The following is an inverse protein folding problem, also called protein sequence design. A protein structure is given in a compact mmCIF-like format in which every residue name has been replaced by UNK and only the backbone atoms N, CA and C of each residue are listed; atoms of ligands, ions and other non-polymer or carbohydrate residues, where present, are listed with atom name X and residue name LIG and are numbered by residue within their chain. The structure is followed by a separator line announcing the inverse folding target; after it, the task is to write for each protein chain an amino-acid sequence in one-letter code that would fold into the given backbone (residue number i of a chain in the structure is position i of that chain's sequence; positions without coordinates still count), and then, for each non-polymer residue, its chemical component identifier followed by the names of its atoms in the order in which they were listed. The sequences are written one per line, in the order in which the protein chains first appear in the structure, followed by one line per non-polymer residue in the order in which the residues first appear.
data_IF_328537404010
#
_entry.id   IF_328537404010
#
_cell.length_a   1.000
_cell.length_b   1.000
_cell.length_c   1.000
_cell.angle_alpha   90.00
_cell.angle_beta   90.00
_cell.angle_gamma   90.00
#
_symmetry.space_group_name_H-M   'P 1'
#
loop_
_entity.id
_entity.type
_entity.pdbx_description
1 polymer ?
#
# COMPACT_ATOMS: atom_id res chain seq x y z
N UNK A 1 9.65 26.35 0.46
CA UNK A 1 9.22 26.61 1.45
C UNK A 1 7.62 25.59 1.42
N UNK A 2 7.82 24.42 2.36
CA UNK A 2 7.27 23.42 1.85
C UNK A 2 5.71 23.19 2.28
N UNK A 3 4.92 22.33 1.51
CA UNK A 3 3.30 22.47 1.01
C UNK A 3 3.26 21.63 1.69
N UNK A 4 3.79 20.71 2.37
CA UNK A 4 3.17 19.92 3.92
C UNK A 4 2.13 20.31 5.16
N UNK A 5 2.00 21.83 4.96
CA UNK A 5 1.29 22.47 6.26
C UNK A 5 -0.24 22.48 5.87
N UNK A 6 -0.66 22.15 5.04
CA UNK A 6 -2.00 22.33 4.94
C UNK A 6 -2.79 21.29 4.53
N UNK A 7 -2.25 20.03 4.97
CA UNK A 7 -3.21 18.82 5.18
C UNK A 7 -3.81 18.79 6.65
N UNK A 8 -4.98 18.65 6.97
CA UNK A 8 -5.41 19.35 8.28
C UNK A 8 -5.30 17.56 8.88
N UNK A 9 -4.39 17.76 10.32
CA UNK A 9 -4.91 16.42 11.09
C UNK A 9 -5.95 15.39 10.92
N UNK A 10 -6.04 14.43 10.37
CA UNK A 10 -6.42 12.99 10.40
C UNK A 10 -6.19 12.39 11.62
N UNK A 11 -7.57 12.57 12.27
CA UNK A 11 -7.95 11.51 13.66
C UNK A 11 -6.91 10.46 13.36
N UNK A 12 -5.79 10.61 14.05
CA UNK A 12 -4.60 9.54 14.16
C UNK A 12 -5.38 8.15 14.93
N UNK A 13 -5.58 7.23 13.36
CA UNK A 13 -6.66 6.18 13.67
C UNK A 13 -5.18 4.96 13.34
N UNK A 14 -5.52 4.31 14.67
CA UNK A 14 -4.60 3.39 15.55
C UNK A 14 -3.90 1.94 14.80
N UNK A 15 -4.52 2.63 13.49
CA UNK A 15 -4.52 1.52 12.55
C UNK A 15 -3.53 1.15 11.97
N UNK A 16 -2.62 -0.27 11.53
CA UNK A 16 -1.43 -0.51 10.84
C UNK A 16 -2.38 -1.09 9.82
N UNK A 17 -1.39 -1.04 8.40
CA UNK A 17 -1.46 -1.83 7.12
C UNK A 17 -0.55 -2.38 6.91
N UNK A 18 -0.71 -3.72 6.54
CA UNK A 18 0.45 -4.36 5.36
C UNK A 18 0.93 -4.05 4.43
N UNK A 19 2.03 -3.82 4.24
CA UNK A 19 2.80 -3.26 2.83
C UNK A 19 2.87 -4.12 1.90
N UNK A 20 1.86 -4.98 2.00
CA UNK A 20 1.84 -6.16 0.76
C UNK A 20 0.65 -5.03 -0.42
N UNK A 21 0.83 -4.50 -0.47
CA UNK A 21 -0.88 -3.96 -1.34
C UNK A 21 0.17 -2.54 -1.47
N UNK A 22 0.49 -2.21 -0.33
CA UNK A 22 0.90 -0.54 -1.29
C UNK A 22 2.35 -0.87 -1.54
N UNK A 23 3.47 -1.83 -1.65
CA UNK A 23 4.24 -2.46 -2.39
C UNK A 23 4.09 -2.57 -3.93
N UNK A 24 2.83 -3.36 -4.25
CA UNK A 24 2.42 -3.39 -5.56
C UNK A 24 1.85 -2.22 -5.77
N UNK A 25 1.43 -1.43 -5.26
CA UNK A 25 0.42 -0.25 -5.92
C UNK A 25 1.58 0.71 -6.34
N UNK A 26 3.01 0.85 -5.42
CA UNK A 26 3.79 1.82 -5.83
C UNK A 26 5.14 0.91 -6.76
N UNK A 27 4.92 -0.23 -6.84
CA UNK A 27 6.23 -0.72 -7.97
C UNK A 27 5.22 -0.38 -9.21
N UNK A 28 3.69 -0.30 -9.34
CA UNK A 28 3.15 0.25 -10.95
C UNK A 28 2.86 1.12 -11.08
N UNK A 29 3.27 2.26 -9.56
CA UNK A 29 3.05 3.40 -10.08
C UNK A 29 4.69 3.98 -10.64
N UNK A 30 5.39 3.47 -10.47
CA UNK A 30 6.86 3.33 -10.86
C UNK A 30 6.76 2.63 -12.38
N UNK A 31 5.95 2.61 -13.02
CA UNK A 31 5.59 2.28 -14.24
C UNK A 31 5.19 3.10 -14.96
N UNK A 32 4.14 3.50 -14.51
CA UNK A 32 3.33 4.86 -14.92
C UNK A 32 3.65 6.28 -15.02
N UNK A 33 4.90 6.53 -13.92
CA UNK A 33 5.18 8.05 -13.57
C UNK A 33 6.64 8.40 -14.51
N UNK A 34 7.06 9.32 -14.57
CA UNK A 34 8.06 10.15 -14.45
C UNK A 34 8.78 9.66 -13.47
N UNK A 35 9.79 9.16 -13.11
CA UNK A 35 10.61 9.02 -11.80
C UNK A 35 10.79 10.16 -11.08
N UNK A 36 11.27 10.99 -11.79
CA UNK A 36 11.58 12.36 -10.83
C UNK A 36 10.90 13.08 -10.31
N UNK A 37 9.13 12.88 -10.77
CA UNK A 37 7.97 13.10 -9.94
C UNK A 37 7.75 12.17 -9.06
N UNK A 38 8.15 10.74 -8.82
CA UNK A 38 7.55 10.09 -7.46
C UNK A 38 8.76 10.30 -6.38
N UNK A 39 9.74 10.46 -6.80
CA UNK A 39 10.78 10.41 -6.33
C UNK A 39 10.96 11.37 -5.11
N UNK A 40 9.97 12.82 -5.90
CA UNK A 40 10.42 14.11 -5.20
C UNK A 40 9.03 13.96 -3.76
N UNK A 41 8.29 13.70 -4.45
CA UNK A 41 7.04 13.03 -3.69
C UNK A 41 7.19 11.74 -2.12
N UNK A 42 8.22 11.07 -2.51
CA UNK A 42 8.80 10.56 -1.45
C UNK A 42 9.46 10.66 -0.63
N UNK A 43 10.16 11.86 -1.29
CA UNK A 43 11.40 12.28 -0.43
C UNK A 43 10.91 12.78 0.47
N UNK A 44 9.88 13.96 -0.16
CA UNK A 44 9.02 14.89 1.40
C UNK A 44 8.47 13.88 2.13
N UNK A 45 7.78 13.02 1.83
CA UNK A 45 7.34 11.78 2.99
C UNK A 45 7.94 10.85 3.75
N UNK A 46 9.56 10.51 3.16
CA UNK A 46 10.52 10.18 3.66
C UNK A 46 10.91 11.00 5.41
N UNK A 47 11.12 12.27 4.79
CA UNK A 47 11.30 12.96 6.14
C UNK A 47 10.04 12.68 7.27
N UNK A 48 9.04 12.99 6.96
CA UNK A 48 8.09 12.80 8.13
C UNK A 48 7.77 11.26 8.83
N UNK A 49 8.22 10.40 7.86
CA UNK A 49 8.33 8.58 8.31
C UNK A 49 9.25 8.15 7.77
N UNK A 50 10.38 8.45 8.47
CA UNK A 50 12.11 7.62 8.08
C UNK A 50 11.95 5.84 8.31
N UNK A 51 11.23 5.76 8.88
CA UNK A 51 11.48 4.48 9.46
C UNK A 51 10.42 3.83 8.53
N UNK A 52 9.27 4.34 7.62
CA UNK A 52 8.57 3.79 6.69
C UNK A 52 8.69 3.98 4.96
N UNK A 53 9.76 4.92 4.72
CA UNK A 53 9.94 4.70 3.24
C UNK A 53 11.48 5.41 3.18
N UNK A 54 11.78 4.44 2.38
CA UNK A 54 13.64 4.97 1.83
C UNK A 54 13.85 5.39 0.51
N UNK A 55 14.00 6.49 0.31
CA UNK A 55 13.87 6.48 -1.35
C UNK A 55 15.42 6.24 -2.44
N UNK A 56 14.94 5.95 -3.62
CA UNK A 56 16.19 5.46 -4.16
C UNK A 56 15.81 3.21 -3.93
N UNK A 57 14.95 3.30 -3.35
CA UNK A 57 14.79 2.03 -3.01
C UNK A 57 13.47 1.07 -4.39
N UNK A 58 13.53 0.28 -4.76
CA UNK A 58 12.81 -0.07 -4.93
C UNK A 58 10.79 -0.05 -4.53
N UNK A 59 10.03 -0.07 -4.66
CA UNK A 59 8.54 0.55 -3.81
C UNK A 59 9.26 1.50 -2.90
N UNK A 60 10.31 2.33 -2.93
CA UNK A 60 10.74 3.39 -1.57
C UNK A 60 10.96 2.26 -0.47
N UNK A 61 11.55 0.85 -0.28
CA UNK A 61 12.06 0.28 0.83
C UNK A 61 10.50 -0.21 1.02
N UNK A 62 9.50 -0.33 0.23
CA UNK A 62 8.21 -0.96 1.52
C UNK A 62 8.38 -2.60 1.37
N UNK A 63 7.98 -3.25 2.43
CA UNK A 63 8.07 -4.64 2.73
C UNK A 63 6.89 -4.57 2.74
N UNK A 64 6.54 -6.20 1.61
CA UNK A 64 5.15 -6.51 2.25
C UNK A 64 5.14 -7.29 3.18
N UNK A 65 6.16 -8.23 3.83
CA UNK A 65 5.72 -8.11 5.36
C UNK A 65 5.87 -7.32 6.39
N UNK A 66 6.01 -5.98 6.21
CA UNK A 66 5.98 -5.21 7.67
C UNK A 66 4.50 -4.43 7.95
N UNK A 67 4.16 -4.25 8.65
CA UNK A 67 3.51 -3.11 8.97
C UNK A 67 3.48 -2.23 9.50
N UNK A 68 3.04 -0.95 8.56
CA UNK A 68 3.11 0.58 8.43
C UNK A 68 1.70 1.03 8.74
N UNK A 69 2.11 2.69 9.71
CA UNK A 69 0.85 3.69 10.34
C UNK A 69 0.21 3.66 8.90
N UNK A 70 -1.00 3.79 9.56
CA UNK A 70 -2.03 3.92 8.51
C UNK A 70 -2.36 5.27 8.22
N UNK A 71 -1.90 6.01 8.99
CA UNK A 71 -1.50 7.46 8.60
C UNK A 71 -0.08 7.88 7.57
N UNK A 72 0.51 7.20 7.91
CA UNK A 72 1.41 7.23 6.71
C UNK A 72 1.31 6.84 5.31
N UNK A 73 0.46 5.85 5.55
CA UNK A 73 -0.16 5.25 3.93
C UNK A 73 -1.02 6.07 3.64
N UNK A 74 -1.88 6.75 4.00
CA UNK A 74 -3.12 7.48 3.68
C UNK A 74 -2.34 8.94 2.90
N UNK A 75 -1.31 9.30 4.13
CA UNK A 75 -0.78 10.30 3.52
C UNK A 75 -0.22 10.24 2.17
N UNK A 76 0.50 9.02 1.95
CA UNK A 76 2.03 8.64 0.80
C UNK A 76 0.49 8.61 -0.48
N UNK A 77 -0.88 7.94 -0.32
CA UNK A 77 -1.86 8.22 -1.36
C UNK A 77 -2.35 9.32 -1.75
N UNK A 78 -2.50 10.49 -1.22
CA UNK A 78 -2.91 11.29 -0.87
C UNK A 78 -2.39 12.60 -1.76
N UNK A 79 -0.46 12.07 -1.78
CA UNK A 79 -0.13 12.66 -2.42
C UNK A 79 0.40 11.95 -3.64
N UNK A 80 0.40 10.63 -3.79
CA UNK A 80 0.02 10.35 -4.93
C UNK A 80 -0.78 10.60 -6.03
N UNK A 81 -2.12 10.62 -5.58
CA UNK A 81 -3.37 11.10 -5.98
C UNK A 81 -3.15 12.42 -7.00
N UNK A 82 -2.41 13.37 -5.73
CA UNK A 82 -2.17 14.46 -6.17
C UNK A 82 -1.35 14.34 -7.28
N UNK A 83 -0.03 14.00 -7.20
CA UNK A 83 1.03 13.96 -8.50
C UNK A 83 0.37 12.94 -9.63
N UNK A 84 -0.25 12.64 -9.91
CA UNK A 84 -0.78 11.60 -10.87
C UNK A 84 -1.43 12.58 -11.44
N UNK A 85 -2.20 13.58 -11.36
CA UNK A 85 -3.59 14.33 -11.66
C UNK A 85 -3.93 13.70 -12.87
N UNK A 86 -4.13 12.06 -12.59
CA UNK A 86 -5.40 11.20 -12.99
C UNK A 86 -6.64 11.17 -11.98
N UNK A 87 -7.20 11.24 -12.73
CA UNK A 87 -8.67 11.40 -11.76
C UNK A 87 -9.19 9.36 -11.37
N UNK A 88 -8.41 8.70 -11.85
CA UNK A 88 -8.74 7.13 -12.42
C UNK A 88 -7.75 6.73 -11.57
N UNK A 89 -6.67 7.02 -10.71
CA UNK A 89 -5.50 7.26 -10.22
C UNK A 89 -5.93 5.92 -9.36
N UNK A 90 -6.77 6.22 -8.38
CA UNK A 90 -7.28 5.18 -7.63
C UNK A 90 -8.06 4.18 -7.99
N UNK A 91 -9.03 4.23 -8.56
CA UNK A 91 -9.63 2.61 -9.88
C UNK A 91 -8.20 1.91 -10.16
N UNK A 92 -7.55 2.47 -11.28
CA UNK A 92 -6.55 1.74 -12.01
C UNK A 92 -5.84 1.33 -10.99
N UNK A 93 -4.69 2.34 -10.15
CA UNK A 93 -3.99 1.51 -9.08
C UNK A 93 -4.75 0.25 -8.34
N UNK A 94 -5.95 0.44 -7.78
CA UNK A 94 -6.92 -0.35 -7.09
C UNK A 94 -6.54 -1.80 -7.72
N UNK A 95 -7.31 -2.02 -9.24
CA UNK A 95 -7.09 -2.45 -10.07
C UNK A 95 -6.33 -3.66 -10.81
N UNK A 96 -4.82 -3.06 -10.71
CA UNK A 96 -3.54 -2.97 -10.88
C UNK A 96 -3.13 -3.62 -9.13
N UNK A 97 -3.16 -3.49 -8.44
CA UNK A 97 -2.92 -4.03 -7.02
C UNK A 97 -3.56 -5.23 -6.88
N UNK A 98 -5.18 -5.26 -6.79
CA UNK A 98 -5.98 -6.33 -6.99
C UNK A 98 -5.57 -7.73 -8.02
N UNK A 99 -5.30 -6.99 -9.38
CA UNK A 99 -4.87 -8.64 -10.41
C UNK A 99 -3.54 -9.15 -9.55
N UNK A 100 -2.70 -8.19 -9.07
CA UNK A 100 -1.34 -9.48 -8.56
C UNK A 100 -1.80 -9.79 -7.31
N UNK A 101 -2.40 -9.18 -6.58
CA UNK A 101 -2.69 -9.40 -4.84
C UNK A 101 -3.43 -10.70 -4.94
N UNK A 102 -4.61 -10.49 -5.79
CA UNK A 102 -5.34 -11.56 -6.12
C UNK A 102 -4.82 -12.73 -6.25
N UNK A 103 -4.01 -12.67 -7.62
CA UNK A 103 -3.24 -14.14 -8.46
C UNK A 103 -2.37 -14.59 -7.30
N UNK A 104 -1.58 -13.87 -6.62
CA UNK A 104 -0.54 -14.28 -5.41
C UNK A 104 -1.31 -14.76 -4.03
N UNK A 105 -2.63 -14.48 -3.81
CA UNK A 105 -3.41 -15.37 -2.87
C UNK A 105 -4.07 -16.01 -3.42
N UNK A 106 -4.78 -16.38 -4.85
CA UNK A 106 -5.50 -17.44 -5.60
C UNK A 106 -4.73 -18.39 -5.45
N UNK A 107 -3.16 -17.74 -6.17
CA UNK A 107 -2.50 -19.43 -5.81
C UNK A 107 -1.49 -19.86 -4.41
N UNK A 108 -1.51 -18.93 -3.28
CA UNK A 108 -1.20 -19.37 -2.12
C UNK A 108 -2.69 -20.17 -2.02
N UNK A 109 -3.34 -20.01 -2.00
CA UNK A 109 -5.07 -20.79 -1.62
C UNK A 109 -5.05 -21.74 -2.51
N UNK A 110 -5.17 -21.94 -3.63
CA UNK A 110 -4.66 -23.29 -4.49
C UNK A 110 -3.98 -24.31 -4.18
N UNK A 111 -2.60 -23.52 -3.96
CA UNK A 111 -1.54 -24.74 -3.54
C UNK A 111 -1.74 -25.23 -2.17
N UNK A 112 -2.44 -24.81 -1.14
CA UNK A 112 -3.45 -24.95 -0.14
C UNK A 112 -4.36 -25.51 0.16
N UNK A 113 -5.39 -25.23 -1.33
CA UNK A 113 -6.94 -26.03 -0.73
C UNK A 113 -6.95 -26.90 -1.69
N UNK A 114 -5.95 -27.68 -2.01
CA UNK A 114 -6.08 -29.00 -2.27
C UNK A 114 -7.09 -30.20 -1.75
N UNK A 115 -7.87 -29.71 -0.45
CA UNK A 115 -8.62 -29.92 -0.43
C UNK A 115 -10.17 -28.85 0.61
N UNK A 116 -11.28 -29.01 -0.18
CA UNK A 116 -12.48 -27.78 0.19
C UNK A 116 -12.28 -27.77 1.86
N UNK A 117 -12.39 -28.97 2.43
CA UNK A 117 -12.42 -28.74 4.09
C UNK A 117 -11.35 -27.47 4.98
N UNK A 118 -9.81 -27.72 3.79
CA UNK A 118 -9.23 -26.41 4.63
C UNK A 118 -9.37 -24.86 4.31
N UNK A 119 -10.26 -24.63 3.32
CA UNK A 119 -11.20 -23.47 3.08
C UNK A 119 -11.41 -22.78 3.92
N UNK A 120 -12.74 -23.45 4.31
CA UNK A 120 -13.86 -22.77 5.19
C UNK A 120 -13.34 -22.37 6.35
N UNK A 121 -12.48 -23.31 6.96
CA UNK A 121 -11.52 -23.34 8.11
C UNK A 121 -10.88 -22.38 8.40
N UNK A 122 -9.65 -21.89 7.16
CA UNK A 122 -8.33 -21.04 7.19
C UNK A 122 -9.31 -19.75 6.66
N UNK A 123 -9.83 -19.76 5.70
CA UNK A 123 -10.68 -18.50 5.30
C UNK A 123 -10.15 -16.84 5.98
N UNK A 124 -11.07 -16.93 7.05
CA UNK A 124 -10.33 -15.94 8.44
C UNK A 124 -9.45 -15.23 8.99
N UNK A 125 -8.31 -16.58 9.04
CA UNK A 125 -7.36 -16.53 9.57
C UNK A 125 -6.61 -16.06 8.55
N UNK A 126 -6.27 -16.43 6.83
CA UNK A 126 -5.61 -16.23 6.17
C UNK A 126 -5.89 -14.27 5.75
N UNK A 127 -7.00 -14.17 6.06
CA UNK A 127 -7.57 -12.49 5.82
C UNK A 127 -6.94 -11.64 7.15
N UNK A 128 -6.68 -11.88 8.56
CA UNK A 128 -6.18 -11.20 9.25
C UNK A 128 -4.72 -11.77 9.27
N UNK A 129 -3.93 -11.91 8.03
CA UNK A 129 -2.64 -11.68 7.67
C UNK A 129 -2.54 -10.57 6.70
N UNK A 130 -3.45 -9.47 6.76
CA UNK A 130 -3.74 -7.96 5.68
C UNK A 130 -4.20 -7.45 6.46
N UNK A 131 -5.08 -8.10 7.05
CA UNK A 131 -5.72 -6.61 8.35
C UNK A 131 -5.60 -6.93 9.22
N UNK A 132 -4.56 -5.22 10.45
CA UNK A 132 -4.86 -5.76 11.74
C UNK A 132 -6.74 -6.47 12.80
N UNK A 133 -7.21 -5.68 11.87
CA UNK A 133 -8.02 -4.80 13.05
C UNK A 133 -9.84 -5.40 12.32
N UNK A 134 -9.50 -4.83 11.05
CA UNK A 134 -11.02 -4.95 10.30
C UNK A 134 -12.00 -4.59 10.29
N UNK A 135 -11.74 -2.99 11.57
CA UNK A 135 -12.87 -1.98 12.16
C UNK A 135 -12.38 -1.49 11.24
N UNK A 136 -13.68 -0.53 11.01
CA UNK A 136 -13.29 0.60 9.98
C UNK A 136 -14.30 1.33 9.99
#
# INVERSE_FOLDING_TARGET
MSQLSQFPPRLATKGRIRGAALRELLLWFETQSASETLDEVVEGIADAYPDAFQPGLPAFGVLSSKWYDAVAIHTLLDLLQTASRNPRFAEEGGRAVMSKTLSGVFRAMTRFLLTPERYVNHAHRLWGHYYDTGEF
#
